data_IF_126523464801
#
_entry.id   IF_126523464801
#
_cell.length_a   1.000
_cell.length_b   1.000
_cell.length_c   1.000
_cell.angle_alpha   90.00
_cell.angle_beta   90.00
_cell.angle_gamma   90.00
#
_symmetry.space_group_name_H-M   'P 1'
#
loop_
_entity.id
_entity.type
_entity.pdbx_description
1 polymer ?
#
# COMPACT_ATOMS: atom_id res chain seq x y z
N UNK A 1 -3.54 -39.07 -16.97
CA UNK A 1 -2.08 -39.15 -16.00
C UNK A 1 -0.99 -38.69 -16.90
N UNK A 2 -0.46 -37.49 -16.55
CA UNK A 2 -0.20 -37.22 -15.61
C UNK A 2 -0.03 -35.44 -15.77
N UNK A 3 -0.35 -34.69 -14.82
CA UNK A 3 -0.60 -32.99 -15.24
C UNK A 3 0.91 -32.83 -14.78
N UNK A 4 1.81 -32.41 -15.70
CA UNK A 4 3.09 -31.66 -15.84
C UNK A 4 3.28 -30.59 -14.52
N UNK A 5 3.28 -30.83 -12.83
CA UNK A 5 3.61 -29.89 -12.29
C UNK A 5 4.78 -29.24 -12.54
N UNK A 6 4.89 -27.88 -13.24
CA UNK A 6 6.11 -26.84 -13.62
C UNK A 6 6.39 -26.72 -11.98
N UNK A 7 8.36 -27.27 -11.97
CA UNK A 7 8.68 -27.52 -10.92
C UNK A 7 8.87 -25.56 -10.24
N UNK A 8 8.46 -25.16 -9.87
CA UNK A 8 8.61 -23.95 -8.66
C UNK A 8 9.96 -24.19 -8.49
N UNK A 9 11.09 -23.53 -8.46
CA UNK A 9 12.35 -23.45 -8.12
C UNK A 9 12.72 -23.02 -6.86
N UNK A 10 13.59 -23.88 -5.60
CA UNK A 10 13.94 -23.98 -4.58
C UNK A 10 13.76 -22.41 -4.34
N UNK A 11 14.84 -21.44 -4.84
CA UNK A 11 15.18 -19.95 -5.30
C UNK A 11 14.25 -19.44 -5.40
N UNK A 12 12.83 -19.72 -5.41
CA UNK A 12 11.74 -18.76 -5.48
C UNK A 12 10.91 -18.42 -3.89
N UNK A 13 11.70 -19.20 -2.91
CA UNK A 13 10.62 -18.91 -1.71
C UNK A 13 11.07 -18.29 -0.58
N UNK A 14 12.61 -17.86 -0.78
CA UNK A 14 13.26 -17.16 -0.08
C UNK A 14 12.99 -15.93 0.14
N UNK A 15 12.24 -15.06 1.41
CA UNK A 15 12.21 -13.98 1.59
C UNK A 15 13.21 -13.02 1.23
N UNK A 16 12.55 -12.05 0.01
CA UNK A 16 13.36 -11.21 -0.44
C UNK A 16 13.07 -9.69 -0.49
N UNK A 17 13.91 -8.83 -0.10
CA UNK A 17 13.84 -7.61 -0.35
C UNK A 17 13.13 -7.42 -0.78
N UNK A 18 12.08 -6.03 -1.02
CA UNK A 18 11.23 -5.18 -1.80
C UNK A 18 11.42 -3.61 -2.11
N UNK A 19 11.49 -3.44 -2.90
CA UNK A 19 11.11 -1.57 -2.62
C UNK A 19 10.05 -1.69 -2.40
N UNK A 20 9.31 -0.85 -2.11
CA UNK A 20 7.90 -0.49 -1.43
C UNK A 20 7.33 0.61 -2.63
N UNK A 21 8.28 1.16 -3.50
CA UNK A 21 7.47 1.78 -4.78
C UNK A 21 7.43 1.10 -5.94
N UNK A 22 8.32 0.10 -5.74
CA UNK A 22 7.66 -1.18 -6.97
C UNK A 22 6.74 -2.35 -6.72
N UNK A 23 6.20 -2.13 -5.58
CA UNK A 23 4.76 -2.90 -5.36
C UNK A 23 3.68 -1.92 -5.43
N UNK A 24 3.91 -0.70 -6.05
CA UNK A 24 1.79 0.13 -6.65
C UNK A 24 2.74 1.08 -7.53
N UNK A 25 1.47 1.27 -8.34
CA UNK A 25 1.83 1.79 -9.70
C UNK A 25 0.31 3.11 -9.20
N UNK A 26 0.75 4.05 -9.73
CA UNK A 26 -0.24 4.97 -10.67
C UNK A 26 -1.61 4.54 -11.18
N UNK A 27 -2.72 4.91 -10.89
CA UNK A 27 -3.08 4.81 -12.27
C UNK A 27 -3.71 6.34 -12.24
N UNK A 28 -4.12 6.07 -13.50
CA UNK A 28 -5.32 7.75 -14.21
C UNK A 28 -6.54 8.23 -13.44
N UNK A 29 -7.07 9.06 -12.91
CA UNK A 29 -8.08 9.14 -12.20
C UNK A 29 -8.70 8.46 -11.34
N UNK A 30 -7.69 7.81 -10.65
CA UNK A 30 -7.69 6.40 -9.75
C UNK A 30 -7.26 6.59 -8.15
N UNK A 31 -7.41 5.99 -7.00
CA UNK A 31 -6.84 5.48 -6.41
C UNK A 31 -6.17 3.81 -6.58
N UNK A 32 -5.03 3.84 -6.39
CA UNK A 32 -4.31 2.30 -6.41
C UNK A 32 -4.21 2.28 -4.59
N UNK A 33 -4.48 0.81 -4.07
CA UNK A 33 -4.33 0.32 -2.56
C UNK A 33 -3.88 -1.12 -2.60
N UNK A 34 -2.58 -1.36 -2.14
CA UNK A 34 -2.02 -2.10 -1.75
C UNK A 34 -1.65 -2.91 -0.49
N UNK A 35 -2.40 -3.62 -0.08
CA UNK A 35 -2.44 -4.31 1.61
C UNK A 35 -1.04 -5.24 1.35
N UNK A 36 -0.30 -4.96 2.80
CA UNK A 36 0.95 -5.37 2.22
C UNK A 36 1.23 -6.38 3.82
N UNK A 37 0.60 -5.50 4.72
CA UNK A 37 0.04 -6.64 6.01
C UNK A 37 -1.37 -6.36 6.30
N UNK A 38 -1.78 -7.63 6.70
CA UNK A 38 -3.09 -7.89 7.43
C UNK A 38 -3.28 -8.46 8.20
N UNK A 39 -3.19 -8.14 9.42
CA UNK A 39 -3.44 -9.03 10.81
C UNK A 39 -4.26 -7.83 11.50
N UNK A 40 -5.21 -8.45 12.54
CA UNK A 40 -5.93 -8.55 13.69
C UNK A 40 -5.16 -7.40 14.71
N UNK A 41 -3.92 -7.02 15.11
CA UNK A 41 -3.74 -6.05 15.00
C UNK A 41 -3.14 -4.62 14.76
N UNK A 42 -3.61 -4.60 13.44
CA UNK A 42 -3.37 -3.59 12.53
C UNK A 42 -3.13 -3.90 10.92
N UNK A 43 -3.65 -3.17 10.09
CA UNK A 43 -3.12 -3.20 8.33
C UNK A 43 -2.61 -2.49 8.08
N UNK A 44 -1.17 -2.42 7.38
CA UNK A 44 0.11 -1.63 6.75
C UNK A 44 -0.38 -2.25 4.87
N UNK A 45 -1.29 -0.71 4.42
CA UNK A 45 -0.77 -0.75 2.98
C UNK A 45 -0.32 0.26 2.62
N UNK A 46 0.06 -0.02 1.35
CA UNK A 46 0.46 1.16 0.14
C UNK A 46 -0.55 1.79 -0.66
N UNK A 47 -0.63 3.27 -0.95
CA UNK A 47 -1.43 3.64 -1.68
C UNK A 47 -0.56 4.62 -2.70
N UNK A 48 -1.16 4.76 -3.99
CA UNK A 48 -1.01 5.45 -5.09
C UNK A 48 -1.98 6.31 -5.43
N UNK A 49 -1.77 7.62 -5.28
CA UNK A 49 -2.84 8.68 -5.71
C UNK A 49 -2.39 9.82 -6.76
N UNK A 50 -3.78 9.40 -7.62
CA UNK A 50 -3.50 10.01 -9.10
C UNK A 50 -3.57 12.11 -8.65
N UNK A 51 -3.14 12.41 -9.55
CA UNK A 51 -3.32 13.88 -9.00
C UNK A 51 -4.84 14.77 -8.66
N UNK A 52 -5.66 15.41 -7.67
CA UNK A 52 -6.70 15.58 -6.64
C UNK A 52 -7.27 14.20 -6.27
N UNK A 53 -6.69 13.23 -6.50
CA UNK A 53 -7.52 12.09 -5.72
C UNK A 53 -6.83 11.90 -4.29
N UNK A 54 -8.46 11.49 -3.48
CA UNK A 54 -7.94 11.25 -1.77
C UNK A 54 -8.27 10.47 -1.32
N UNK A 55 -8.10 10.38 -0.08
CA UNK A 55 -9.75 9.43 1.07
C UNK A 55 -10.39 10.40 1.56
N UNK A 56 -11.53 10.15 1.78
CA UNK A 56 -12.74 10.58 2.67
C UNK A 56 -12.00 10.82 4.40
N UNK A 57 -12.01 11.46 4.65
CA UNK A 57 -11.96 12.01 6.48
C UNK A 57 -12.76 10.95 6.80
N UNK A 58 -11.99 9.59 7.70
CA UNK A 58 -12.04 9.09 8.56
C UNK A 58 -11.64 8.32 10.15
N UNK A 59 -11.83 7.89 10.84
CA UNK A 59 -11.63 7.46 12.39
C UNK A 59 -10.68 5.85 12.12
N UNK A 60 -9.40 5.98 12.66
CA UNK A 60 -8.73 4.70 13.21
C UNK A 60 -9.07 4.46 14.04
N UNK A 61 -9.28 3.18 14.40
CA UNK A 61 -9.40 2.43 16.03
C UNK A 61 -7.81 2.84 16.65
N UNK A 62 -6.64 3.23 16.02
CA UNK A 62 -5.41 2.69 16.47
C UNK A 62 -4.84 4.43 15.75
N UNK A 63 -3.41 4.49 16.32
CA UNK A 63 -2.67 5.17 15.62
C UNK A 63 -2.20 5.48 14.36
N UNK A 64 -2.29 6.06 13.64
CA UNK A 64 -1.63 5.40 12.07
C UNK A 64 -0.67 6.56 11.76
N UNK A 65 0.18 5.78 11.29
CA UNK A 65 1.55 6.49 10.64
C UNK A 65 1.10 6.13 9.05
N UNK A 66 1.33 7.51 8.78
CA UNK A 66 2.16 7.89 7.31
C UNK A 66 3.68 7.89 6.38
N UNK A 67 3.41 8.01 5.11
CA UNK A 67 4.88 8.04 4.96
C UNK A 67 4.29 8.41 3.67
N UNK A 68 5.32 9.26 3.24
CA UNK A 68 5.13 9.64 1.94
C UNK A 68 6.48 9.23 1.33
N UNK A 69 6.65 8.53 0.60
CA UNK A 69 7.67 7.59 -0.43
C UNK A 69 7.80 8.42 -1.64
N UNK A 70 6.86 9.34 -2.67
CA UNK A 70 6.93 9.76 -3.87
C UNK A 70 5.70 10.89 -3.52
N UNK A 71 6.04 12.46 -4.42
CA UNK A 71 5.30 13.21 -4.39
C UNK A 71 5.80 14.06 -3.15
N UNK A 72 3.77 14.98 -2.95
CA UNK A 72 3.56 15.69 -2.19
C UNK A 72 2.19 15.08 -1.79
N UNK A 73 1.75 15.51 -0.21
CA UNK A 73 0.24 15.46 -0.11
C UNK A 73 -0.43 16.46 0.85
N UNK A 74 -1.50 16.71 1.02
CA UNK A 74 -1.78 17.43 1.67
C UNK A 74 -2.83 16.04 3.06
N UNK A 75 -2.47 16.16 4.21
CA UNK A 75 -3.00 15.67 4.92
C UNK A 75 -3.65 16.48 6.10
N UNK A 76 -4.92 16.25 6.31
CA UNK A 76 -6.26 16.91 7.54
C UNK A 76 -6.22 15.80 8.39
N UNK A 77 -6.39 16.31 9.55
CA UNK A 77 -6.62 15.76 10.67
C UNK A 77 -7.72 16.51 11.65
N UNK A 78 -8.89 15.98 11.80
CA UNK A 78 -9.85 16.68 12.30
C UNK A 78 -10.06 18.02 11.75
N UNK A 79 -10.71 17.90 10.70
CA UNK A 79 -10.79 19.27 9.51
C UNK A 79 -9.62 20.32 9.82
N UNK A 80 -8.72 19.75 10.08
CA UNK A 80 -7.34 20.94 9.89
C UNK A 80 -6.25 20.28 9.39
N UNK A 81 -5.06 20.88 8.09
CA UNK A 81 -4.14 20.59 7.89
C UNK A 81 -3.31 20.28 8.97
N UNK A 82 -2.56 19.08 8.09
CA UNK A 82 -1.04 19.20 9.19
C UNK A 82 -0.37 20.30 8.58
N UNK A 83 0.81 20.75 9.72
CA UNK A 83 1.77 21.72 8.87
C UNK A 83 2.96 21.03 8.95
#
# INVERSE_FOLDING_TARGET
MERNKGQVSKEELLPKAEKLIDLVDYQKNSIVSRTIIDKKTGTVALFAFDEGQGLSEHTAPFDALVCLFDGEAEIFISGKPLQ
#
